data_IF_339510225992
#
_entry.id   IF_339510225992
#
_cell.length_a   1.000
_cell.length_b   1.000
_cell.length_c   1.000
_cell.angle_alpha   90.00
_cell.angle_beta   90.00
_cell.angle_gamma   90.00
#
_symmetry.space_group_name_H-M   'P 1'
#
loop_
_entity.id
_entity.type
_entity.pdbx_description
1 polymer ?
#
# COMPACT_ATOMS: atom_id res chain seq x y z
N UNK A 1 -43.41 -6.58 43.71
CA UNK A 1 -42.34 -6.57 42.78
C UNK A 1 -41.83 -7.39 41.79
N UNK A 2 -42.11 -6.82 40.46
CA UNK A 2 -42.01 -7.59 39.40
C UNK A 2 -41.14 -7.09 38.24
N UNK A 3 -39.99 -7.45 38.07
CA UNK A 3 -38.66 -7.25 37.54
C UNK A 3 -39.19 -7.05 35.94
N UNK A 4 -38.87 -5.56 35.12
CA UNK A 4 -38.96 -5.51 33.97
C UNK A 4 -37.47 -6.04 33.42
N UNK A 5 -37.56 -6.52 32.33
CA UNK A 5 -36.42 -7.34 31.90
C UNK A 5 -37.02 -6.71 30.00
N UNK A 6 -36.36 -5.26 30.21
CA UNK A 6 -36.08 -4.18 28.76
C UNK A 6 -35.49 -4.80 28.04
N UNK A 7 -35.72 -5.77 26.96
CA UNK A 7 -35.15 -6.50 25.42
C UNK A 7 -35.04 -5.41 25.07
N UNK A 8 -32.74 -5.23 24.59
CA UNK A 8 -32.49 -4.30 24.00
C UNK A 8 -32.07 -4.91 22.69
N UNK A 9 -32.49 -4.83 21.31
CA UNK A 9 -32.44 -5.04 20.10
C UNK A 9 -30.33 -5.08 19.91
N UNK A 10 -29.84 -5.83 18.92
CA UNK A 10 -28.48 -5.58 18.71
C UNK A 10 -28.72 -4.67 17.53
N UNK A 11 -28.36 -3.54 17.13
CA UNK A 11 -28.38 -3.02 15.88
C UNK A 11 -26.81 -4.20 15.13
N UNK A 12 -27.58 -4.76 14.08
CA UNK A 12 -26.87 -4.93 12.88
C UNK A 12 -26.14 -3.97 12.51
N UNK A 13 -24.65 -3.92 12.22
CA UNK A 13 -24.07 -2.68 11.64
C UNK A 13 -23.59 -4.29 10.50
N UNK A 14 -24.33 -3.72 9.14
CA UNK A 14 -24.09 -3.59 8.03
C UNK A 14 -22.90 -3.03 7.36
N UNK A 15 -21.97 -4.02 7.71
CA UNK A 15 -20.70 -3.47 6.44
C UNK A 15 -20.80 -3.43 5.52
N UNK A 16 -21.15 -2.38 4.47
CA UNK A 16 -20.82 -3.00 3.29
C UNK A 16 -19.52 -3.31 1.98
N UNK A 17 -20.03 -4.56 2.36
CA UNK A 17 -18.36 -4.83 1.08
C UNK A 17 -18.59 -4.37 -0.37
N UNK A 18 -18.12 -2.89 0.03
CA UNK A 18 -18.13 -2.15 -1.46
C UNK A 18 -16.88 -2.22 -2.19
N UNK A 19 -17.13 -3.73 -3.19
CA UNK A 19 -16.83 -3.44 -4.80
C UNK A 19 -14.82 -4.77 -4.29
N UNK A 20 -15.34 -5.88 -4.42
CA UNK A 20 -14.14 -7.02 -4.92
C UNK A 20 -14.62 -6.62 -6.24
N UNK A 21 -13.20 -7.03 -6.91
CA UNK A 21 -12.97 -6.66 -8.51
C UNK A 21 -13.05 -5.78 -9.23
N UNK A 22 -11.12 -5.98 -9.15
CA UNK A 22 -10.67 -5.51 -10.70
C UNK A 22 -8.89 -6.00 -10.37
N UNK A 23 -8.99 -7.02 -10.35
CA UNK A 23 -7.25 -7.63 -10.90
C UNK A 23 -7.36 -7.82 -12.11
N UNK A 24 -7.28 -6.80 -12.90
CA UNK A 24 -6.12 -7.13 -14.09
C UNK A 24 -5.01 -7.42 -14.05
N UNK A 25 -5.11 -8.50 -13.75
CA UNK A 25 -4.23 -9.48 -14.89
C UNK A 25 -3.39 -9.81 -15.78
N UNK A 26 -2.24 -9.11 -15.77
CA UNK A 26 -1.31 -8.55 -17.17
C UNK A 26 -0.94 -10.00 -17.27
N UNK A 27 -1.12 -10.76 -18.39
CA UNK A 27 -0.04 -12.19 -17.96
C UNK A 27 1.28 -11.61 -18.95
N UNK A 28 2.37 -11.52 -18.34
CA UNK A 28 3.47 -10.89 -18.80
C UNK A 28 3.86 -12.48 -19.28
N UNK A 29 4.11 -12.28 -20.91
CA UNK A 29 4.39 -13.18 -22.08
C UNK A 29 6.37 -12.52 -21.87
N UNK A 30 7.16 -13.38 -21.48
CA UNK A 30 8.53 -13.02 -21.08
C UNK A 30 9.13 -13.51 -22.54
N UNK A 31 9.99 -12.45 -23.47
CA UNK A 31 10.23 -12.79 -24.64
C UNK A 31 11.62 -12.18 -24.37
N UNK A 32 12.73 -12.59 -24.27
CA UNK A 32 13.75 -12.29 -23.94
C UNK A 32 14.87 -11.89 -25.01
N UNK A 33 15.21 -10.13 -25.13
CA UNK A 33 16.63 -10.16 -25.57
C UNK A 33 17.47 -9.03 -25.08
N UNK A 34 18.74 -9.05 -24.83
CA UNK A 34 19.90 -8.74 -24.44
C UNK A 34 21.07 -8.20 -25.73
N UNK A 35 21.75 -6.91 -25.31
CA UNK A 35 22.15 -5.64 -24.91
C UNK A 35 22.54 -4.79 -26.08
N UNK A 36 23.29 -3.33 -25.37
CA UNK A 36 24.48 -3.19 -25.11
C UNK A 36 24.43 -2.15 -24.53
N UNK A 37 25.52 -1.43 -23.85
CA UNK A 37 26.09 -1.00 -22.43
C UNK A 37 26.57 0.81 -22.34
N UNK A 38 26.65 1.21 -21.41
CA UNK A 38 26.23 2.59 -21.34
C UNK A 38 27.36 3.86 -21.64
N UNK A 39 26.72 5.07 -21.24
CA UNK A 39 27.30 5.97 -20.41
C UNK A 39 27.11 6.74 -19.36
N UNK A 40 28.05 6.55 -18.42
CA UNK A 40 28.08 7.06 -17.03
C UNK A 40 28.12 8.57 -17.00
N UNK A 41 27.17 9.32 -16.41
CA UNK A 41 27.23 10.69 -15.91
C UNK A 41 25.91 11.00 -15.12
N UNK A 42 26.44 11.18 -13.69
CA UNK A 42 25.35 11.45 -12.66
C UNK A 42 24.26 12.39 -13.04
N UNK A 43 23.05 12.49 -13.08
CA UNK A 43 21.98 13.24 -12.72
C UNK A 43 20.70 12.77 -12.70
N UNK A 44 19.99 11.74 -12.04
CA UNK A 44 18.68 11.13 -11.50
C UNK A 44 18.13 12.33 -11.68
N UNK A 45 17.91 12.33 -12.99
CA UNK A 45 16.29 13.31 -13.48
C UNK A 45 15.49 13.15 -11.88
N UNK A 46 14.46 13.77 -11.38
CA UNK A 46 14.00 13.51 -10.33
C UNK A 46 12.43 12.99 -11.32
N UNK A 47 12.94 11.32 -10.93
CA UNK A 47 11.36 10.49 -11.46
C UNK A 47 9.96 11.56 -11.49
N UNK A 48 10.08 11.93 -12.89
CA UNK A 48 8.47 13.00 -13.16
C UNK A 48 7.71 12.14 -11.95
N UNK A 49 7.33 13.67 -11.19
CA UNK A 49 6.41 13.27 -9.73
C UNK A 49 5.04 13.20 -9.78
N UNK A 50 5.00 11.52 -11.35
CA UNK A 50 3.34 11.38 -10.94
C UNK A 50 2.66 11.77 -9.67
N UNK A 51 1.42 12.62 -9.60
CA UNK A 51 0.82 13.03 -8.48
C UNK A 51 0.23 11.44 -8.05
N UNK A 52 0.79 11.20 -6.84
CA UNK A 52 0.61 9.81 -6.01
C UNK A 52 -1.24 10.38 -5.64
N UNK A 53 -1.91 9.24 -6.21
CA UNK A 53 -3.00 9.22 -6.00
C UNK A 53 -3.91 7.90 -5.76
N UNK A 54 -4.97 7.35 -4.81
CA UNK A 54 -5.38 6.38 -4.32
C UNK A 54 -5.45 5.75 -5.51
N UNK A 55 -4.93 4.39 -5.27
CA UNK A 55 -4.98 3.14 -6.08
C UNK A 55 -3.72 3.29 -7.45
N UNK A 56 -2.99 4.31 -6.98
CA UNK A 56 -1.91 4.11 -7.61
C UNK A 56 -0.78 2.92 -7.14
N UNK A 57 -0.41 2.09 -8.17
CA UNK A 57 0.77 1.29 -7.87
C UNK A 57 1.90 1.89 -7.49
N UNK A 58 2.72 1.23 -6.27
CA UNK A 58 3.77 2.11 -5.54
C UNK A 58 4.86 0.90 -5.44
N UNK A 59 6.15 1.01 -5.42
CA UNK A 59 7.30 0.16 -5.03
C UNK A 59 7.95 1.08 -3.55
N UNK A 60 8.49 -0.06 -2.93
CA UNK A 60 9.08 0.50 -1.71
C UNK A 60 10.18 -0.03 -2.21
N UNK A 61 11.41 1.92 -1.81
CA UNK A 61 12.14 1.60 -2.23
C UNK A 61 13.40 1.48 -0.75
N UNK A 62 12.71 1.91 -0.07
CA UNK A 62 13.68 1.52 1.54
C UNK A 62 12.30 0.53 2.82
N UNK A 63 12.92 -0.12 3.33
CA UNK A 63 12.00 -0.42 4.59
C UNK A 63 11.85 0.41 5.48
N UNK A 64 11.23 0.45 5.96
CA UNK A 64 10.85 1.45 7.33
C UNK A 64 11.39 0.78 8.85
N UNK A 65 11.78 1.49 9.77
CA UNK A 65 12.41 0.94 10.97
C UNK A 65 11.43 0.67 11.63
N UNK A 66 10.55 1.03 11.84
CA UNK A 66 9.58 0.96 12.37
C UNK A 66 8.19 1.18 11.36
N UNK A 67 6.97 0.05 12.05
CA UNK A 67 5.41 0.32 10.74
C UNK A 67 4.77 -0.04 11.79
N UNK A 68 3.89 0.82 11.57
CA UNK A 68 1.90 0.83 11.59
C UNK A 68 1.05 -0.12 10.58
N UNK A 69 0.43 -1.02 11.78
CA UNK A 69 -0.38 -1.90 11.26
C UNK A 69 -1.69 -1.16 10.84
N UNK A 70 -2.81 -1.13 10.10
CA UNK A 70 -3.60 -0.57 10.03
C UNK A 70 -5.25 -1.30 10.42
N UNK A 71 -4.78 -1.98 11.81
CA UNK A 71 -6.11 -2.99 12.09
C UNK A 71 -6.59 -2.45 13.40
N UNK A 72 -7.69 -2.66 13.66
CA UNK A 72 -8.95 -1.78 14.44
C UNK A 72 -7.91 -1.72 15.37
N UNK A 73 -7.01 -1.91 15.90
CA UNK A 73 -5.99 -1.20 17.16
C UNK A 73 -4.70 -1.19 16.43
N UNK A 74 -4.43 0.24 15.85
CA UNK A 74 -2.75 0.52 15.19
C UNK A 74 -1.74 -0.28 16.71
N UNK A 75 -1.01 -0.53 16.12
CA UNK A 75 -0.24 -0.63 16.30
C UNK A 75 1.36 -0.73 16.24
N UNK A 76 2.18 0.17 16.38
CA UNK A 76 4.01 0.06 16.05
C UNK A 76 4.72 -0.92 16.21
N UNK A 77 5.35 -1.07 15.39
CA UNK A 77 6.28 -2.78 15.59
C UNK A 77 7.18 -2.46 14.84
N UNK A 78 8.04 -3.15 15.79
CA UNK A 78 9.21 -2.98 14.40
C UNK A 78 9.31 -4.07 12.91
N UNK A 79 9.80 -3.46 12.05
CA UNK A 79 9.71 -3.91 10.66
C UNK A 79 10.56 -5.62 10.59
N UNK A 80 10.28 -6.61 11.34
CA UNK A 80 11.04 -7.46 11.39
C UNK A 80 11.16 -8.70 10.21
N UNK A 81 11.11 -7.64 8.31
CA UNK A 81 11.57 -8.39 7.47
C UNK A 81 9.69 -8.03 7.10
N UNK A 82 8.41 -7.66 7.63
CA UNK A 82 7.48 -7.55 7.11
C UNK A 82 6.97 -6.93 5.69
N UNK A 83 7.61 -5.74 5.70
CA UNK A 83 8.27 -4.85 4.37
C UNK A 83 9.57 -4.56 4.13
N UNK A 84 9.62 -5.33 2.84
CA UNK A 84 11.34 -4.90 2.44
C UNK A 84 11.34 -4.04 1.45
N UNK A 85 12.59 -3.60 1.02
CA UNK A 85 12.47 -3.18 -0.32
C UNK A 85 11.75 -3.70 -1.57
N UNK A 86 11.31 -3.10 -2.76
CA UNK A 86 11.11 -3.86 -3.66
C UNK A 86 9.99 -4.61 -3.28
N UNK A 87 9.05 -4.60 -2.50
CA UNK A 87 7.69 -4.48 -2.28
C UNK A 87 6.79 -4.11 -2.78
N UNK A 88 5.94 -4.07 -3.66
CA UNK A 88 4.77 -4.17 -4.67
C UNK A 88 3.67 -3.90 -3.75
N UNK A 89 3.15 -2.24 -3.81
CA UNK A 89 1.44 -2.41 -2.90
C UNK A 89 0.77 -1.18 -3.67
N UNK A 90 -0.53 -1.24 -3.65
CA UNK A 90 -1.07 0.01 -3.69
C UNK A 90 -1.75 1.11 -2.71
N UNK A 91 -1.79 2.26 -3.10
CA UNK A 91 -2.59 3.16 -2.06
C UNK A 91 -3.71 2.86 -1.81
N UNK A 92 -4.43 2.99 -0.69
CA UNK A 92 -5.83 2.86 -0.05
C UNK A 92 -6.30 4.18 0.71
N UNK A 93 -5.49 4.53 1.38
CA UNK A 93 -5.59 6.20 1.25
C UNK A 93 -4.58 7.03 1.76
N UNK A 94 -4.84 8.22 1.95
CA UNK A 94 -3.82 9.22 1.84
C UNK A 94 -4.31 9.75 3.62
N UNK A 95 -3.28 9.91 4.54
CA UNK A 95 -3.20 10.55 5.60
C UNK A 95 -2.25 11.77 5.93
N UNK A 96 -2.79 12.49 6.67
CA UNK A 96 -1.67 13.88 7.38
C UNK A 96 0.08 13.72 7.28
N UNK A 97 0.39 14.52 7.25
CA UNK A 97 1.67 14.77 6.98
C UNK A 97 2.79 13.57 6.21
N UNK A 98 2.02 13.29 5.21
CA UNK A 98 2.13 12.40 3.92
C UNK A 98 2.93 10.67 4.67
N UNK A 99 1.94 10.35 5.40
CA UNK A 99 1.62 9.34 5.83
C UNK A 99 0.14 8.84 4.14
N UNK A 100 0.52 7.67 4.26
CA UNK A 100 0.15 6.31 3.52
C UNK A 100 -0.32 5.36 3.86
N UNK A 101 -1.60 4.62 3.54
CA UNK A 101 -1.85 3.77 3.87
C UNK A 101 -1.63 2.81 2.44
N UNK A 102 -0.85 1.96 2.63
CA UNK A 102 -0.41 1.00 1.24
C UNK A 102 -0.92 -0.66 1.82
N UNK A 103 -1.66 -0.98 0.67
CA UNK A 103 -1.86 -2.56 0.32
C UNK A 103 -1.00 -3.21 0.02
N UNK A 104 0.11 -4.09 1.10
CA UNK A 104 0.92 -4.93 0.38
C UNK A 104 -0.05 -6.81 0.73
N UNK A 105 0.92 -7.62 0.23
CA UNK A 105 0.35 -8.81 0.16
C UNK A 105 0.40 -9.14 1.69
N UNK A 106 1.20 -8.94 2.42
CA UNK A 106 0.76 -9.27 4.00
C UNK A 106 0.11 -8.65 4.64
N UNK A 107 -0.35 -7.70 4.27
CA UNK A 107 -1.12 -6.40 4.89
C UNK A 107 -1.43 -4.88 4.53
N UNK A 108 -2.19 -4.43 5.12
CA UNK A 108 -2.11 -2.75 5.23
C UNK A 108 -1.44 -2.43 6.26
N UNK A 109 -0.77 -1.20 5.88
CA UNK A 109 0.44 -0.44 6.45
C UNK A 109 0.52 0.65 6.62
N UNK A 110 0.35 2.12 7.18
CA UNK A 110 1.03 3.40 7.28
C UNK A 110 2.67 3.38 7.17
N UNK A 111 2.76 4.18 5.89
CA UNK A 111 4.00 4.12 5.43
C UNK A 111 4.07 5.54 4.95
N UNK A 112 5.52 6.06 5.11
CA UNK A 112 5.69 7.50 5.16
C UNK A 112 5.92 7.85 3.47
N UNK A 113 5.51 9.07 2.66
CA UNK A 113 5.79 8.80 1.23
C UNK A 113 7.55 8.73 1.02
N UNK A 114 8.27 8.66 2.28
CA UNK A 114 9.95 9.05 1.44
C UNK A 114 10.07 7.39 1.71
N UNK A 115 9.53 6.37 1.67
CA UNK A 115 9.45 4.76 1.60
C UNK A 115 9.07 4.26 0.34
N UNK A 116 8.46 4.61 -0.30
CA UNK A 116 8.16 4.50 -1.56
C UNK A 116 8.01 5.21 -2.56
N UNK A 117 8.15 4.99 -3.84
CA UNK A 117 7.84 5.87 -4.98
C UNK A 117 6.67 5.08 -6.20
N UNK A 118 6.30 6.21 -7.07
CA UNK A 118 5.11 5.45 -7.99
C UNK A 118 5.71 4.55 -8.89
N UNK A 119 5.03 3.52 -9.07
CA UNK A 119 5.67 2.49 -10.37
C UNK A 119 5.24 3.25 -11.33
N UNK A 120 5.91 3.52 -12.53
CA UNK A 120 6.20 4.04 -13.24
C UNK A 120 6.01 2.54 -14.53
N UNK A 121 4.82 2.30 -15.09
CA UNK A 121 4.54 1.52 -16.28
C UNK A 121 4.75 2.15 -17.00
N UNK A 122 5.92 2.25 -17.81
CA UNK A 122 6.18 3.12 -19.40
C UNK A 122 5.17 2.14 -20.48
N UNK A 123 4.45 2.44 -21.20
CA UNK A 123 3.31 1.12 -21.77
C UNK A 123 4.23 1.00 -23.13
#
# INVERSE_FOLDING_TARGET
MALSISSAAPATMIFSNSQFNRFRVVTIKCESKEPPPPPETGLRLPAKSSKLEIGSPVILIEAPKMIKTAASVPCLRVNSGLVNPGDVGRIVSRKPKDVWAVRLTIGTYLIDGKYFEPLQLDE
#
